data_IF_896510953831
#
_entry.id   IF_896510953831
#
_cell.length_a   1.000
_cell.length_b   1.000
_cell.length_c   1.000
_cell.angle_alpha   90.00
_cell.angle_beta   90.00
_cell.angle_gamma   90.00
#
_symmetry.space_group_name_H-M   'P 1'
#
loop_
_entity.id
_entity.type
_entity.pdbx_description
1 polymer ?
#
# COMPACT_ATOMS: atom_id res chain seq x y z
N UNK A 1 -31.43 6.45 17.76
CA UNK A 1 -29.73 5.92 17.34
C UNK A 1 -29.56 5.52 16.15
N UNK A 2 -28.68 6.79 15.06
CA UNK A 2 -28.48 5.92 14.00
C UNK A 2 -27.90 5.07 13.28
N UNK A 3 -28.54 3.74 12.68
CA UNK A 3 -27.97 2.53 12.72
C UNK A 3 -26.54 3.24 11.21
N UNK A 4 -25.71 3.14 11.80
CA UNK A 4 -24.09 2.89 10.86
C UNK A 4 -24.68 1.34 10.00
N UNK A 5 -24.31 1.70 8.61
CA UNK A 5 -24.55 0.52 7.99
C UNK A 5 -23.32 -0.32 7.74
N UNK A 6 -22.95 -0.99 7.02
CA UNK A 6 -21.00 -1.40 7.33
C UNK A 6 -20.56 -0.98 6.16
N UNK A 7 -20.97 -0.83 5.68
CA UNK A 7 -20.38 0.26 4.18
C UNK A 7 -20.18 1.72 4.68
N UNK A 8 -20.85 2.46 5.68
CA UNK A 8 -20.34 3.52 6.34
C UNK A 8 -19.36 3.39 7.05
N UNK A 9 -19.34 2.62 7.74
CA UNK A 9 -18.21 2.14 8.95
C UNK A 9 -17.12 1.72 8.07
N UNK A 10 -17.14 0.99 6.53
CA UNK A 10 -15.77 1.14 6.11
C UNK A 10 -15.36 1.92 5.30
N UNK A 11 -16.30 2.75 5.19
CA UNK A 11 -15.84 4.28 4.40
C UNK A 11 -15.02 4.95 5.36
N UNK A 12 -15.89 5.19 6.69
CA UNK A 12 -15.25 6.07 7.23
C UNK A 12 -14.08 5.35 8.22
N UNK A 13 -13.86 4.04 8.80
CA UNK A 13 -12.90 3.81 9.17
C UNK A 13 -11.35 3.18 7.88
N UNK A 14 -11.73 3.23 6.60
CA UNK A 14 -11.14 3.19 5.21
C UNK A 14 -10.54 4.09 5.32
N UNK A 15 -10.81 6.04 5.48
CA UNK A 15 -10.57 7.42 5.47
C UNK A 15 -9.33 7.80 6.64
N UNK A 16 -10.23 7.17 7.86
CA UNK A 16 -9.26 6.98 9.26
C UNK A 16 -8.28 6.24 9.26
N UNK A 17 -8.21 5.20 8.91
CA UNK A 17 -7.12 4.48 8.69
C UNK A 17 -6.33 4.71 8.04
N UNK A 18 -6.18 5.39 6.68
CA UNK A 18 -5.33 6.26 5.85
C UNK A 18 -4.69 7.52 6.51
N UNK A 19 -5.26 8.24 7.40
CA UNK A 19 -5.48 9.19 8.11
C UNK A 19 -4.24 9.15 9.60
N UNK A 20 -5.00 7.94 9.98
CA UNK A 20 -4.02 7.72 11.36
C UNK A 20 -2.27 7.02 10.65
N UNK A 21 -2.22 6.12 9.78
CA UNK A 21 -0.93 5.84 9.82
C UNK A 21 -0.09 6.93 9.07
N UNK A 22 -0.71 8.18 8.33
CA UNK A 22 0.35 8.97 8.34
C UNK A 22 0.55 10.18 9.12
N UNK A 23 1.58 10.35 9.62
CA UNK A 23 1.89 11.46 10.30
C UNK A 23 1.54 12.73 9.25
N UNK A 24 0.45 12.72 9.60
CA UNK A 24 -0.34 14.32 9.13
C UNK A 24 0.90 14.67 9.60
N UNK A 25 1.54 16.28 8.82
CA UNK A 25 2.28 17.24 9.28
C UNK A 25 1.26 18.02 9.89
N UNK A 26 1.08 17.82 11.09
CA UNK A 26 0.19 19.04 11.84
C UNK A 26 0.43 20.34 11.38
N UNK A 27 -0.77 21.17 10.98
CA UNK A 27 0.08 22.36 10.38
C UNK A 27 0.48 23.66 11.09
N UNK A 28 1.71 23.52 11.34
CA UNK A 28 2.48 23.93 11.67
C UNK A 28 3.60 24.80 10.37
N UNK A 29 2.96 26.18 10.95
CA UNK A 29 3.65 26.86 9.23
C UNK A 29 5.08 27.10 9.25
N UNK A 30 5.75 26.09 9.63
CA UNK A 30 7.27 26.22 10.13
C UNK A 30 7.92 25.12 9.63
N UNK A 31 7.45 23.94 9.12
CA UNK A 31 8.22 22.61 8.83
C UNK A 31 8.13 22.32 7.39
N UNK A 32 9.37 22.27 6.54
CA UNK A 32 9.24 21.97 5.09
C UNK A 32 8.49 20.93 5.50
N UNK A 33 8.03 20.69 4.15
CA UNK A 33 6.88 19.97 3.63
C UNK A 33 7.07 18.12 3.43
N UNK A 34 7.12 17.34 4.21
CA UNK A 34 7.76 16.14 4.26
C UNK A 34 7.50 15.15 2.94
N UNK A 35 8.45 14.41 2.40
CA UNK A 35 8.14 13.92 0.94
C UNK A 35 7.70 12.51 1.67
N UNK A 36 6.67 12.02 0.81
CA UNK A 36 6.20 10.61 0.56
C UNK A 36 6.84 9.83 -0.80
N UNK A 37 7.31 8.69 -0.14
CA UNK A 37 7.59 7.69 -1.38
C UNK A 37 6.42 6.93 -1.34
N UNK A 38 6.04 6.37 -2.54
CA UNK A 38 5.14 5.40 -2.81
C UNK A 38 6.28 4.36 -3.96
N UNK A 39 6.40 2.84 -3.42
CA UNK A 39 6.92 1.86 -4.10
C UNK A 39 5.67 1.08 -4.83
N UNK A 40 5.38 1.06 -5.42
CA UNK A 40 4.94 -0.27 -6.15
C UNK A 40 5.69 -1.38 -7.06
N UNK A 41 5.34 -2.43 -5.73
CA UNK A 41 5.92 -3.76 -6.66
C UNK A 41 5.50 -4.69 -7.33
N UNK A 42 5.27 -3.75 -8.82
CA UNK A 42 4.29 -4.62 -10.01
C UNK A 42 4.62 -5.63 -10.78
N UNK A 43 6.19 -6.30 -9.85
CA UNK A 43 6.52 -8.07 -10.48
C UNK A 43 5.68 -9.20 -9.40
N UNK A 44 5.09 -8.91 -8.63
CA UNK A 44 4.13 -9.92 -7.94
C UNK A 44 4.38 -9.98 -7.13
N UNK A 45 4.87 -9.62 -6.15
CA UNK A 45 5.67 -9.66 -4.43
C UNK A 45 4.09 -10.42 -4.26
N UNK A 46 4.62 -12.26 -3.40
CA UNK A 46 3.45 -12.95 -3.03
C UNK A 46 3.65 -12.65 -1.59
N UNK A 47 2.39 -11.91 -0.74
CA UNK A 47 2.61 -11.46 0.43
C UNK A 47 2.71 -12.34 1.62
N UNK A 48 1.95 -13.40 1.36
CA UNK A 48 2.19 -14.57 2.61
C UNK A 48 3.67 -15.42 2.23
N UNK A 49 4.11 -15.24 1.66
CA UNK A 49 5.79 -15.79 1.67
C UNK A 49 7.03 -14.58 2.32
N UNK A 50 6.39 -13.44 1.84
CA UNK A 50 7.05 -12.05 2.67
C UNK A 50 6.74 -12.13 4.00
N UNK A 51 5.43 -12.22 4.30
CA UNK A 51 4.93 -12.18 5.80
C UNK A 51 4.67 -13.16 6.30
N UNK A 52 5.16 -14.33 6.63
CA UNK A 52 4.27 -15.55 6.57
C UNK A 52 3.32 -15.17 7.94
N UNK A 53 2.24 -15.81 8.21
CA UNK A 53 1.93 -15.83 9.38
C UNK A 53 1.52 -17.53 9.42
N UNK A 54 3.12 -18.27 10.39
CA UNK A 54 3.54 -19.23 10.81
C UNK A 54 2.83 -20.06 12.25
N UNK A 55 1.64 -18.88 12.36
CA UNK A 55 1.36 -19.24 14.08
C UNK A 55 -0.30 -20.07 12.97
N UNK A 56 -0.72 -19.77 11.85
CA UNK A 56 -1.19 -20.56 11.41
C UNK A 56 -1.28 -21.87 10.98
N UNK A 57 -1.71 -22.69 11.39
CA UNK A 57 -1.89 -24.46 10.73
C UNK A 57 -1.71 -24.81 9.77
N UNK A 58 -3.02 -23.82 8.57
CA UNK A 58 -3.14 -24.48 7.56
C UNK A 58 -1.72 -23.63 6.30
N UNK A 59 -1.02 -22.81 7.25
CA UNK A 59 0.11 -21.79 6.23
C UNK A 59 0.97 -23.11 5.69
N UNK A 60 1.70 -24.04 6.31
CA UNK A 60 2.59 -25.51 5.77
C UNK A 60 1.65 -26.65 5.49
N UNK A 61 0.54 -26.82 5.46
CA UNK A 61 -0.49 -27.25 5.19
C UNK A 61 -0.31 -27.38 3.63
N UNK A 62 -0.95 -26.24 3.22
CA UNK A 62 -1.56 -25.70 1.99
C UNK A 62 0.01 -24.93 1.35
N UNK A 63 0.44 -24.40 1.80
CA UNK A 63 1.69 -23.77 0.98
C UNK A 63 3.46 -23.92 1.43
N UNK A 64 3.54 -25.12 1.93
CA UNK A 64 5.18 -25.79 2.47
C UNK A 64 5.89 -25.15 1.94
N UNK A 65 6.32 -25.85 0.38
CA UNK A 65 7.25 -25.29 -0.56
C UNK A 65 7.33 -23.69 -1.06
N UNK A 66 6.33 -23.03 -0.19
CA UNK A 66 6.35 -21.29 -0.79
C UNK A 66 6.72 -20.88 0.28
N UNK A 67 6.63 -21.39 1.79
CA UNK A 67 6.99 -20.64 2.83
C UNK A 67 8.25 -20.98 3.32
N UNK A 68 9.03 -20.08 3.84
CA UNK A 68 10.59 -19.79 3.70
C UNK A 68 10.63 -20.54 5.65
N UNK A 69 12.09 -21.58 5.39
CA UNK A 69 11.81 -22.22 6.50
C UNK A 69 13.16 -21.20 7.56
N UNK A 70 13.37 -20.26 7.02
CA UNK A 70 14.27 -19.55 8.44
C UNK A 70 13.96 -17.96 8.41
N UNK A 71 12.68 -17.73 8.59
CA UNK A 71 11.95 -16.34 8.33
C UNK A 71 12.62 -15.87 9.59
N UNK A 72 12.24 -14.35 9.81
CA UNK A 72 12.72 -13.55 10.82
C UNK A 72 11.23 -13.63 11.90
N UNK A 73 11.52 -14.02 12.85
CA UNK A 73 10.35 -13.90 13.87
C UNK A 73 10.16 -12.69 14.03
N UNK A 74 9.02 -12.02 13.80
CA UNK A 74 8.04 -9.84 13.78
C UNK A 74 7.34 -10.58 15.51
N UNK A 75 6.75 -11.55 15.41
CA UNK A 75 5.56 -11.41 16.70
C UNK A 75 5.41 -13.39 16.85
N UNK A 76 4.18 -13.31 17.94
CA UNK A 76 3.98 -15.34 18.31
C UNK A 76 3.00 -15.64 16.90
N UNK A 77 2.78 -14.80 15.69
CA UNK A 77 2.21 -15.20 14.63
C UNK A 77 2.46 -15.27 13.57
N UNK A 78 3.49 -13.91 13.13
CA UNK A 78 3.98 -13.85 11.70
C UNK A 78 5.33 -13.62 11.94
N UNK A 79 6.24 -13.63 10.76
CA UNK A 79 6.94 -13.74 10.10
C UNK A 79 7.85 -12.87 9.25
N UNK A 80 9.08 -12.71 8.93
CA UNK A 80 9.13 -12.20 7.81
C UNK A 80 10.19 -13.07 6.87
N UNK A 81 10.16 -12.78 5.46
CA UNK A 81 11.02 -13.24 4.75
C UNK A 81 12.54 -12.78 5.44
N UNK A 82 13.44 -14.24 4.93
CA UNK A 82 14.82 -13.57 5.14
C UNK A 82 15.81 -12.31 4.36
N UNK A 83 15.41 -12.16 3.27
CA UNK A 83 15.24 -10.79 2.46
C UNK A 83 14.85 -9.74 3.09
N UNK A 84 14.20 -9.46 4.47
CA UNK A 84 13.45 -8.32 4.96
C UNK A 84 14.25 -8.11 5.87
N UNK A 85 15.21 -8.54 6.37
CA UNK A 85 16.66 -8.36 7.64
C UNK A 85 16.68 -6.89 8.03
N UNK A 86 16.42 -5.73 6.71
CA UNK A 86 16.38 -4.42 6.84
C UNK A 86 15.54 -3.95 7.73
N UNK A 87 14.57 -4.26 6.88
CA UNK A 87 12.99 -3.96 7.39
C UNK A 87 12.69 -4.53 8.40
N UNK A 88 13.02 -5.58 8.81
CA UNK A 88 12.71 -6.28 10.24
C UNK A 88 14.09 -5.47 11.69
N UNK A 89 15.06 -4.22 11.00
CA UNK A 89 15.48 -3.36 11.98
C UNK A 89 14.51 -2.38 11.77
N UNK A 90 13.39 -2.06 11.09
CA UNK A 90 13.17 -0.77 11.10
C UNK A 90 11.66 -0.89 11.88
N UNK A 91 10.64 -2.45 11.89
CA UNK A 91 10.05 -2.52 12.79
C UNK A 91 10.48 -2.89 14.56
N UNK A 92 11.40 -3.08 14.14
CA UNK A 92 12.14 -3.19 15.88
C UNK A 92 12.01 -1.79 16.53
N UNK A 93 12.29 -0.76 15.53
CA UNK A 93 12.52 0.52 16.13
C UNK A 93 11.07 1.09 15.93
N UNK A 94 10.11 0.92 16.41
CA UNK A 94 8.49 1.61 15.45
C UNK A 94 8.74 2.40 14.22
N UNK A 95 10.12 2.30 13.50
CA UNK A 95 9.75 3.02 12.30
C UNK A 95 9.50 2.25 11.25
N UNK A 96 8.54 1.54 10.95
CA UNK A 96 7.74 0.53 10.00
C UNK A 96 6.60 -0.22 10.43
N UNK A 97 5.27 -0.66 9.10
CA UNK A 97 4.62 -1.56 9.76
C UNK A 97 4.20 -2.05 8.87
N UNK A 98 3.13 -3.33 8.99
CA UNK A 98 2.37 -3.93 8.64
C UNK A 98 1.62 -4.14 8.16
N UNK A 99 0.96 -3.94 7.69
CA UNK A 99 -0.60 -3.98 7.25
C UNK A 99 -0.95 -5.26 6.90
N UNK A 100 -1.65 -5.97 7.19
CA UNK A 100 -2.15 -7.22 6.43
C UNK A 100 -3.87 -7.54 6.28
N UNK A 101 -3.63 -8.53 5.64
CA UNK A 101 -4.84 -8.91 5.04
C UNK A 101 -5.44 -8.12 3.86
N UNK A 102 -4.90 -6.97 3.60
CA UNK A 102 -5.09 -5.69 2.55
C UNK A 102 -5.49 -6.70 1.05
N UNK A 103 -6.71 -6.03 0.72
CA UNK A 103 -6.71 -6.95 -0.55
C UNK A 103 -7.99 -5.52 -1.65
N UNK A 104 -7.80 -5.69 -3.08
CA UNK A 104 -8.82 -4.76 -3.64
C UNK A 104 -9.92 -6.26 -4.16
N UNK A 105 -11.17 -5.21 -5.42
CA UNK A 105 -12.14 -6.36 -5.22
C UNK A 105 -11.98 -7.07 -7.04
N UNK A 106 -10.66 -7.67 -7.17
CA UNK A 106 -10.58 -8.55 -8.12
C UNK A 106 -10.18 -9.76 -7.86
N UNK A 107 -10.97 -10.44 -8.36
CA UNK A 107 -10.76 -12.42 -8.46
C UNK A 107 -9.88 -12.61 -9.52
N UNK A 108 -10.20 -12.19 -10.75
CA UNK A 108 -9.27 -13.00 -12.13
C UNK A 108 -7.94 -13.33 -12.53
N UNK A 109 -7.31 -13.46 -12.97
CA UNK A 109 -6.16 -13.80 -13.36
C UNK A 109 -5.51 -12.99 -13.83
N UNK A 110 -5.24 -11.48 -14.45
CA UNK A 110 -5.07 -10.67 -15.26
C UNK A 110 -4.11 -10.00 -14.37
N UNK A 111 -2.78 -10.00 -14.77
CA UNK A 111 -2.01 -9.18 -14.07
C UNK A 111 -2.17 -7.69 -14.46
N UNK A 112 -2.02 -6.93 -15.77
CA UNK A 112 -2.29 -5.73 -15.66
C UNK A 112 -3.76 -5.44 -15.30
N UNK A 113 -4.78 -5.94 -15.13
CA UNK A 113 -5.75 -5.47 -14.72
C UNK A 113 -6.06 -5.52 -13.56
N UNK A 114 -5.09 -6.17 -12.84
CA UNK A 114 -5.21 -6.14 -11.01
C UNK A 114 -4.10 -4.63 -10.50
N UNK A 115 -2.75 -4.67 -11.42
CA UNK A 115 -1.94 -3.26 -11.43
C UNK A 115 -2.93 -1.97 -11.84
N UNK A 116 -3.58 -2.02 -12.25
CA UNK A 116 -4.71 -1.04 -13.34
C UNK A 116 -5.51 -0.65 -11.79
N UNK A 117 -6.30 -1.67 -11.19
CA UNK A 117 -7.08 -1.66 -9.98
C UNK A 117 -6.23 -0.75 -8.64
N UNK A 118 -5.20 -1.53 -8.78
CA UNK A 118 -4.01 -1.11 -7.55
C UNK A 118 -4.11 -0.06 -7.85
N UNK A 119 -3.92 1.22 -9.09
CA UNK A 119 -3.33 2.14 -8.85
C UNK A 119 -4.16 2.75 -9.47
N UNK A 120 -5.71 2.93 -9.93
CA UNK A 120 -6.72 4.04 -10.19
C UNK A 120 -7.79 3.86 -9.02
N UNK A 121 -7.83 3.03 -8.22
CA UNK A 121 -8.66 2.53 -7.03
C UNK A 121 -9.93 2.08 -7.03
N UNK A 122 -10.34 1.85 -8.68
CA UNK A 122 -11.65 1.79 -8.79
C UNK A 122 -12.53 0.57 -8.53
N UNK A 123 -13.67 0.18 -8.71
CA UNK A 123 -14.32 -0.87 -8.60
C UNK A 123 -14.29 -2.53 -9.80
N UNK A 124 -13.71 -1.78 -11.17
CA UNK A 124 -13.83 -2.49 -11.89
C UNK A 124 -11.91 -2.21 -12.88
N UNK A 125 -11.26 -3.13 -13.36
CA UNK A 125 -10.29 -2.55 -14.47
C UNK A 125 -10.68 -1.63 -15.22
N UNK A 126 -9.81 -0.62 -15.68
CA UNK A 126 -9.98 0.89 -15.88
C UNK A 126 -11.44 1.45 -16.67
N UNK A 127 -11.80 1.62 -15.02
CA UNK A 127 -12.90 2.23 -14.87
C UNK A 127 -12.25 3.86 -14.48
N UNK A 128 -11.11 3.71 -14.39
CA UNK A 128 -10.48 4.88 -13.58
C UNK A 128 -9.32 5.61 -14.44
N UNK A 129 -9.72 6.83 -14.80
CA UNK A 129 -8.91 7.36 -15.67
C UNK A 129 -7.79 8.30 -14.79
N UNK A 130 -7.86 8.15 -13.99
CA UNK A 130 -6.56 9.22 -12.79
C UNK A 130 -6.58 7.98 -11.63
N UNK A 131 -5.46 8.15 -10.99
CA UNK A 131 -5.02 7.50 -9.91
C UNK A 131 -5.38 8.14 -8.66
N UNK A 132 -5.50 7.09 -7.82
CA UNK A 132 -5.99 7.54 -6.59
C UNK A 132 -5.02 8.25 -5.38
N UNK A 133 -3.75 8.09 -5.41
CA UNK A 133 -3.14 9.48 -5.23
C UNK A 133 -2.87 10.73 -5.79
N UNK A 134 -2.95 10.50 -7.13
CA UNK A 134 -3.50 11.86 -7.66
C UNK A 134 -4.50 12.51 -7.35
N UNK A 135 -5.51 12.27 -7.28
CA UNK A 135 -7.06 12.61 -6.40
C UNK A 135 -6.76 13.03 -5.04
N UNK A 136 -6.26 12.00 -4.32
CA UNK A 136 -5.65 12.74 -3.08
C UNK A 136 -4.83 13.55 -2.41
N UNK A 137 -4.09 14.23 -3.41
CA UNK A 137 -3.35 15.32 -3.62
C UNK A 137 -3.78 16.72 -4.25
N UNK A 138 -4.89 16.55 -5.07
CA UNK A 138 -5.41 17.14 -5.60
C UNK A 138 -6.67 17.65 -4.69
N UNK A 139 -7.27 16.48 -3.93
CA UNK A 139 -8.56 17.01 -2.89
C UNK A 139 -7.95 17.98 -1.63
N UNK A 140 -6.64 17.30 -1.24
CA UNK A 140 -5.73 17.60 -0.09
C UNK A 140 -5.07 19.35 -0.68
N UNK A 141 -5.53 19.86 -1.65
CA UNK A 141 -4.60 21.12 -1.89
C UNK A 141 -3.49 21.15 -1.59
N UNK A 142 -2.44 20.17 -1.29
CA UNK A 142 -1.29 19.67 -0.96
C UNK A 142 -0.75 20.96 -1.59
N UNK A 143 0.48 21.57 -0.84
CA UNK A 143 1.24 22.93 -2.08
C UNK A 143 2.56 21.72 -1.91
N UNK A 144 2.77 21.17 -3.33
CA UNK A 144 4.03 20.44 -3.27
C UNK A 144 3.81 19.93 -5.20
N UNK A 145 5.00 19.21 -5.15
CA UNK A 145 5.44 18.48 -6.61
C UNK A 145 5.25 17.45 -6.41
N UNK A 146 4.52 16.48 -7.35
CA UNK A 146 4.41 15.34 -6.97
C UNK A 146 5.51 14.63 -8.51
N UNK A 147 6.13 13.77 -8.22
CA UNK A 147 7.12 13.35 -9.20
C UNK A 147 7.20 11.48 -9.61
N UNK A 148 6.98 10.93 -10.57
CA UNK A 148 6.72 9.89 -11.09
C UNK A 148 8.01 9.19 -12.05
N UNK A 149 8.26 8.13 -11.85
CA UNK A 149 9.38 7.26 -12.68
C UNK A 149 8.44 6.43 -13.65
N UNK A 150 8.60 7.25 -15.33
CA UNK A 150 7.58 6.07 -16.03
C UNK A 150 6.16 7.27 -16.11
N UNK A 151 5.07 6.72 -16.71
CA UNK A 151 3.84 7.05 -16.61
C UNK A 151 2.68 6.29 -15.94
N UNK A 152 3.06 6.54 -14.42
CA UNK A 152 2.17 5.84 -13.66
C UNK A 152 0.50 6.17 -13.47
N UNK A 153 -0.16 5.03 -13.50
CA UNK A 153 -1.66 5.44 -13.40
C UNK A 153 -1.90 6.24 -11.94
N UNK A 154 -0.92 5.93 -11.12
CA UNK A 154 -1.02 6.12 -9.74
C UNK A 154 -1.28 7.59 -9.30
N UNK A 155 -0.52 8.54 -9.48
CA UNK A 155 -0.15 9.92 -9.57
C UNK A 155 -1.50 10.92 -10.69
N UNK A 156 -1.69 10.13 -11.56
CA UNK A 156 -2.78 10.67 -12.74
C UNK A 156 -3.68 11.83 -12.13
N UNK A 157 -3.75 12.72 -12.61
CA UNK A 157 -4.93 13.66 -11.95
C UNK A 157 -4.32 14.25 -10.90
N UNK A 158 -3.18 14.56 -10.33
CA UNK A 158 -2.59 15.54 -9.19
C UNK A 158 -2.49 16.81 -10.54
N UNK A 159 -2.35 17.84 -9.20
CA UNK A 159 -2.35 19.51 -10.02
C UNK A 159 -0.87 19.43 -10.59
N UNK A 160 0.12 19.15 -10.35
CA UNK A 160 1.83 19.33 -10.46
C UNK A 160 2.18 17.63 -10.78
N UNK A 161 2.71 17.08 -12.01
CA UNK A 161 2.87 15.94 -11.44
C UNK A 161 4.25 16.01 -12.89
N UNK A 162 5.57 15.91 -12.53
CA UNK A 162 6.95 15.43 -13.31
C UNK A 162 6.69 14.00 -13.44
N UNK A 163 6.85 13.65 -14.85
CA UNK A 163 7.56 12.91 -15.28
C UNK A 163 8.79 12.35 -15.40
N UNK A 164 9.99 11.01 -14.97
CA UNK A 164 10.89 10.94 -15.36
C UNK A 164 10.57 9.81 -16.38
N UNK A 165 11.33 10.19 -17.86
CA UNK A 165 11.24 8.40 -18.29
C UNK A 165 13.27 8.53 -18.18
N UNK A 166 13.33 6.77 -18.52
CA UNK A 166 14.70 6.36 -18.09
C UNK A 166 14.45 6.07 -19.64
N UNK A 167 15.73 6.94 -20.40
CA UNK A 167 16.33 6.84 -21.74
C UNK A 167 16.84 5.12 -21.57
N UNK A 168 16.24 4.29 -22.77
CA UNK A 168 16.79 2.99 -22.63
C UNK A 168 18.06 3.45 -23.88
#
# INVERSE_FOLDING_TARGET
MPKFTRREFLKASGASLFLAGLPLPGFTKDKPPGTISVIMLEGGMDGLTAVPPFGDPNLFKMRKSLTPENYLKLNSFFGLHPSFKYFSGLLAKNNASVVHATNFPYTKRSHFEGQNLMQGGGLSPFSETTGWLGRALDLAKTPGRSMSLDMPLLLRGAHENDNFFQQV
#
